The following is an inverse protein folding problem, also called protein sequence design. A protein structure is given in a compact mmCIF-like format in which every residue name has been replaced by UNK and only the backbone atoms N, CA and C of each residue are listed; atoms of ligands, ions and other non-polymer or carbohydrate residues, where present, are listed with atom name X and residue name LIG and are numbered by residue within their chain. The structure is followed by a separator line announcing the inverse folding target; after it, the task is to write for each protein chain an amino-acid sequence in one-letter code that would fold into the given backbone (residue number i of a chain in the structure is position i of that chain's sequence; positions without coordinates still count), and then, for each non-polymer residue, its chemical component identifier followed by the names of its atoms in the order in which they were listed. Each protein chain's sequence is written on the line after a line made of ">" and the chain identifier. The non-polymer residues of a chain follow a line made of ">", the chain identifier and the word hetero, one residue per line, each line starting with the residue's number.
data_IF_936920213706
#
_entry.id   IF_936920213706
#
_cell.length_a   1.000
_cell.length_b   1.000
_cell.length_c   1.000
_cell.angle_alpha   90.00
_cell.angle_beta   90.00
_cell.angle_gamma   90.00
#
_symmetry.space_group_name_H-M   'P 1'
#
loop_
_entity.id
_entity.type
_entity.pdbx_description
1 polymer ?
#
# COMPACT_ATOMS: atom_id res chain seq x y z
N UNK A 1 22.39 -10.44 -8.01
CA UNK A 1 21.82 -9.24 -8.46
C UNK A 1 20.40 -9.59 -7.48
N UNK A 2 19.33 -10.37 -8.05
CA UNK A 2 17.92 -9.90 -7.72
C UNK A 2 18.18 -10.66 -5.99
N UNK A 3 18.74 -11.88 -5.66
CA UNK A 3 18.63 -12.14 -4.07
C UNK A 3 19.53 -11.17 -3.02
N UNK A 4 20.55 -10.03 -3.77
CA UNK A 4 20.72 -9.49 -2.53
C UNK A 4 20.48 -8.38 -2.67
N UNK A 5 18.65 -8.00 -3.57
CA UNK A 5 18.50 -6.47 -3.06
C UNK A 5 16.86 -7.25 -2.41
N UNK A 6 16.69 -8.60 -2.44
CA UNK A 6 15.76 -9.25 -1.33
C UNK A 6 16.61 -9.44 0.04
N UNK A 7 17.70 -9.74 0.09
CA UNK A 7 18.23 -9.86 1.36
C UNK A 7 18.23 -8.50 2.37
N UNK A 8 18.64 -7.32 0.99
CA UNK A 8 18.86 -6.39 1.40
C UNK A 8 17.42 -5.46 2.17
N UNK A 9 16.52 -5.82 1.22
CA UNK A 9 14.72 -5.60 1.71
C UNK A 9 14.51 -6.23 2.64
N UNK A 10 14.79 -7.52 3.58
CA UNK A 10 14.67 -8.36 4.75
C UNK A 10 15.15 -7.17 5.33
N UNK A 11 16.69 -7.53 5.35
CA UNK A 11 17.03 -6.81 6.80
C UNK A 11 17.14 -5.26 6.82
N UNK A 12 16.38 -4.26 5.92
CA UNK A 12 15.90 -2.95 6.39
C UNK A 12 14.52 -3.24 6.93
N UNK A 13 13.57 -4.30 6.57
CA UNK A 13 12.25 -4.19 6.91
C UNK A 13 12.43 -5.06 8.71
N UNK A 14 13.05 -6.04 8.67
CA UNK A 14 13.32 -6.07 10.34
C UNK A 14 14.24 -4.83 10.94
N UNK A 15 15.05 -3.94 10.74
CA UNK A 15 15.57 -2.69 11.16
C UNK A 15 14.73 -1.82 11.39
N UNK A 16 13.71 -1.59 10.44
CA UNK A 16 12.36 -0.87 10.32
C UNK A 16 11.28 -0.79 11.74
N UNK A 17 11.24 -2.08 11.92
CA UNK A 17 10.04 -2.71 12.86
C UNK A 17 10.92 -2.64 13.94
N UNK A 18 12.25 -3.22 14.57
CA UNK A 18 12.46 -2.96 15.31
C UNK A 18 12.68 -1.39 16.16
N UNK A 19 13.34 -0.44 14.93
CA UNK A 19 12.89 0.98 15.67
C UNK A 19 11.81 1.53 15.35
N UNK A 20 10.55 1.19 15.16
CA UNK A 20 9.21 1.08 15.28
C UNK A 20 8.74 0.20 16.80
N UNK A 21 9.46 -0.83 17.33
CA UNK A 21 8.93 -1.14 18.59
C UNK A 21 9.87 -0.22 19.21
N UNK A 22 11.19 0.20 19.15
CA UNK A 22 12.04 1.20 19.94
C UNK A 22 12.01 2.36 20.40
N UNK A 23 10.46 2.57 19.47
CA UNK A 23 10.04 4.25 18.98
C UNK A 23 11.26 5.40 18.90
N UNK A 24 12.00 4.58 17.99
CA UNK A 24 13.28 5.51 17.45
C UNK A 24 13.28 6.35 15.82
N UNK A 25 12.68 7.42 16.14
CA UNK A 25 12.20 8.76 14.90
C UNK A 25 13.30 8.95 14.03
N UNK A 26 14.65 8.56 14.47
CA UNK A 26 15.40 9.12 13.44
C UNK A 26 16.02 7.48 12.73
N UNK A 27 16.12 6.39 13.44
CA UNK A 27 16.12 5.53 13.04
C UNK A 27 15.13 4.84 11.94
N UNK A 28 13.96 4.89 12.54
CA UNK A 28 12.76 5.04 11.05
C UNK A 28 12.77 5.68 10.22
N UNK A 29 13.47 6.99 10.10
CA UNK A 29 13.06 7.92 8.85
C UNK A 29 14.39 7.71 8.58
N UNK A 30 16.05 7.13 8.61
CA UNK A 30 16.71 6.64 7.75
C UNK A 30 16.42 5.01 7.29
N UNK A 31 15.95 4.39 7.81
CA UNK A 31 15.41 2.84 6.94
C UNK A 31 14.22 3.10 5.81
N UNK A 32 13.19 3.80 6.15
CA UNK A 32 12.17 4.19 5.08
C UNK A 32 11.84 3.80 4.16
N UNK A 33 13.03 5.36 3.79
CA UNK A 33 13.56 4.96 2.16
C UNK A 33 13.86 3.39 1.14
N UNK A 34 15.14 3.30 1.93
CA UNK A 34 15.69 1.80 1.73
C UNK A 34 14.63 0.49 1.61
N UNK A 35 13.49 0.70 2.42
CA UNK A 35 12.99 -0.42 2.04
C UNK A 35 12.20 -0.46 0.72
N UNK A 36 11.42 0.40 0.52
CA UNK A 36 11.05 0.89 -0.79
C UNK A 36 12.07 0.85 -1.91
N UNK A 37 13.27 1.13 -2.21
CA UNK A 37 13.94 1.39 -2.67
C UNK A 37 15.00 -0.33 -3.42
N UNK A 38 14.80 -0.85 -2.77
CA UNK A 38 15.44 -2.31 -2.23
C UNK A 38 14.28 -3.31 -3.26
N UNK A 39 13.23 -3.25 -2.72
CA UNK A 39 12.05 -3.89 -3.18
C UNK A 39 11.65 -3.56 -5.17
N UNK A 40 12.17 -2.26 -5.09
CA UNK A 40 12.10 -1.65 -6.59
C UNK A 40 12.84 -2.37 -7.24
N UNK A 41 14.77 -2.16 -7.00
CA UNK A 41 15.22 -2.87 -8.01
C UNK A 41 15.54 -4.62 -7.54
N UNK A 42 14.67 -5.20 -6.14
CA UNK A 42 14.84 -6.86 -6.28
C UNK A 42 13.39 -6.71 -7.96
N UNK A 43 12.33 -6.13 -7.59
CA UNK A 43 11.04 -6.23 -8.65
C UNK A 43 11.88 -6.13 -9.87
N UNK A 44 12.71 -5.09 -10.25
CA UNK A 44 13.43 -5.12 -11.93
C UNK A 44 14.41 -6.13 -11.91
N UNK A 45 14.89 -7.00 -11.30
CA UNK A 45 15.98 -7.31 -11.72
C UNK A 45 15.30 -8.93 -11.39
N UNK A 46 13.96 -9.43 -10.51
CA UNK A 46 12.91 -10.86 -10.39
C UNK A 46 12.20 -10.89 -11.26
N UNK A 47 11.63 -9.88 -11.95
CA UNK A 47 10.48 -9.60 -13.20
C UNK A 47 11.38 -10.63 -14.73
N UNK A 48 10.14 -10.82 -15.57
CA UNK A 48 10.48 -11.56 -16.38
C UNK A 48 10.51 -10.42 -17.81
N UNK A 49 9.55 -9.83 -17.71
CA UNK A 49 9.31 -8.54 -18.00
C UNK A 49 8.84 -7.39 -17.07
N UNK A 50 9.94 -6.39 -16.88
CA UNK A 50 9.57 -5.23 -15.88
C UNK A 50 7.84 -4.26 -16.60
N UNK A 51 6.90 -4.44 -15.75
CA UNK A 51 6.19 -3.42 -15.98
C UNK A 51 5.86 -2.11 -16.05
N UNK A 52 6.02 -1.06 -16.25
CA UNK A 52 6.73 0.14 -16.33
C UNK A 52 5.25 0.46 -15.18
N UNK A 53 3.85 0.52 -15.90
CA UNK A 53 3.23 1.17 -14.54
C UNK A 53 3.17 0.39 -13.29
N UNK A 54 3.18 -0.59 -13.16
CA UNK A 54 4.12 -1.21 -11.55
C UNK A 54 4.77 -0.89 -11.28
N UNK A 55 6.20 -1.13 -11.76
CA UNK A 55 7.43 -0.16 -11.55
C UNK A 55 7.12 1.54 -10.59
N UNK A 56 6.14 2.23 -11.92
CA UNK A 56 6.03 3.38 -11.12
C UNK A 56 5.01 3.76 -9.58
N UNK A 57 4.46 2.53 -9.28
CA UNK A 57 4.19 1.87 -7.65
C UNK A 57 4.63 2.46 -6.78
N UNK A 58 5.46 0.99 -6.74
CA UNK A 58 6.83 1.51 -5.55
C UNK A 58 7.86 2.87 -5.61
N UNK A 59 7.88 3.32 -7.30
CA UNK A 59 8.68 4.15 -7.12
C UNK A 59 7.72 5.31 -6.62
N UNK A 60 6.76 5.41 -6.23
CA UNK A 60 5.95 7.02 -6.32
C UNK A 60 5.36 6.46 -4.38
N UNK A 61 5.48 5.55 -4.15
CA UNK A 61 5.57 5.04 -2.64
C UNK A 61 6.69 5.06 -2.29
N UNK A 62 7.68 4.64 -2.50
CA UNK A 62 8.77 5.82 -1.57
C UNK A 62 9.17 7.05 -1.75
N UNK A 63 8.50 8.07 -2.84
CA UNK A 63 8.51 9.29 -2.73
C UNK A 63 7.37 9.70 -1.55
N UNK A 64 6.58 8.83 -1.01
CA UNK A 64 5.43 8.99 -0.23
C UNK A 64 6.15 8.93 0.70
N UNK A 65 6.93 7.41 0.89
CA UNK A 65 7.23 7.66 2.56
C UNK A 65 8.61 8.73 2.81
N UNK A 66 9.46 9.02 1.88
CA UNK A 66 10.09 10.50 1.86
C UNK A 66 9.48 11.66 2.66
N UNK A 67 8.49 11.92 2.02
CA UNK A 67 7.31 13.31 2.39
C UNK A 67 7.13 13.02 3.92
N UNK A 68 6.58 11.60 3.77
CA UNK A 68 5.79 11.57 5.17
C UNK A 68 6.84 11.65 6.38
N UNK A 69 7.70 11.92 6.20
CA UNK A 69 9.17 11.80 7.31
C UNK A 69 9.05 13.44 7.71
N UNK A 70 8.83 14.12 6.51
CA UNK A 70 8.96 15.03 7.43
C UNK A 70 7.25 16.06 7.50
N UNK A 71 7.02 16.81 8.62
CA UNK A 71 5.82 16.84 9.04
C UNK A 71 5.10 17.59 8.05
N UNK A 72 5.00 18.87 7.56
CA UNK A 72 4.70 19.24 6.99
C UNK A 72 4.22 18.96 5.05
N UNK A 73 4.81 18.07 5.12
CA UNK A 73 4.72 17.19 3.94
C UNK A 73 3.83 15.99 3.51
N UNK A 74 2.48 16.16 4.64
CA UNK A 74 1.59 14.74 4.83
C UNK A 74 0.43 14.85 3.29
N UNK A 75 0.16 16.13 2.95
CA UNK A 75 -0.36 15.93 1.91
C UNK A 75 -0.18 15.60 0.82
N UNK A 76 1.31 15.99 0.75
CA UNK A 76 2.11 15.52 -0.46
C UNK A 76 2.73 14.31 -0.76
N UNK A 77 2.59 13.53 0.23
CA UNK A 77 2.83 12.29 0.41
C UNK A 77 1.75 11.31 0.33
N UNK A 78 0.79 11.73 0.85
CA UNK A 78 -0.45 11.35 0.41
C UNK A 78 -1.41 11.09 -1.02
N UNK A 79 -0.74 12.44 -2.04
CA UNK A 79 -0.78 12.37 -3.16
C UNK A 79 0.12 11.47 -3.70
N UNK A 80 1.76 11.46 -3.40
CA UNK A 80 2.48 10.68 -3.55
C UNK A 80 1.98 8.63 -3.58
N UNK A 81 1.32 8.22 -3.09
CA UNK A 81 0.47 7.20 -2.51
C UNK A 81 -0.32 7.22 -3.48
N UNK A 82 -1.43 8.01 -3.35
CA UNK A 82 -2.52 8.09 -4.42
C UNK A 82 -2.43 8.02 -5.71
N UNK A 83 -1.38 8.55 -6.49
CA UNK A 83 -0.55 8.35 -7.60
C UNK A 83 -0.17 7.05 -7.48
N UNK A 84 0.22 6.46 -6.40
CA UNK A 84 1.30 4.97 -6.42
C UNK A 84 -0.19 3.89 -7.04
N UNK A 85 -1.54 4.08 -6.07
CA UNK A 85 -2.33 3.63 -6.58
C UNK A 85 -2.79 2.95 -7.89
N UNK A 86 -3.10 4.48 -8.59
CA UNK A 86 -3.42 4.70 -9.64
C UNK A 86 -2.87 4.11 -10.95
N UNK A 87 -1.40 3.84 -10.27
CA UNK A 87 -0.24 3.01 -11.14
C UNK A 87 -0.63 1.60 -11.32
N UNK A 88 -1.17 0.92 -9.97
CA UNK A 88 -1.27 -0.19 -9.38
C UNK A 88 -2.81 -0.72 -10.06
N UNK A 89 -3.45 0.15 -10.12
CA UNK A 89 -4.89 -0.50 -10.78
C UNK A 89 -4.66 -0.52 -12.34
N UNK A 90 -3.74 0.51 -13.24
CA UNK A 90 -3.36 0.52 -14.37
C UNK A 90 -2.63 -0.98 -14.55
N UNK A 91 -1.49 -1.30 -13.89
CA UNK A 91 -1.17 -2.41 -13.97
C UNK A 91 -1.64 -3.57 -13.75
N UNK A 92 -2.79 -4.07 -12.73
CA UNK A 92 -3.84 -4.95 -12.38
C UNK A 92 -4.81 -5.51 -13.41
N UNK A 93 -4.97 -3.95 -14.12
CA UNK A 93 -6.39 -4.06 -15.50
C UNK A 93 -5.52 -4.90 -16.56
N UNK A 94 -4.19 -4.95 -16.93
CA UNK A 94 -4.19 -5.86 -18.00
C UNK A 94 -4.78 -7.34 -18.31
N UNK A 95 -4.79 -7.93 -17.11
CA UNK A 95 -5.10 -9.58 -17.36
C UNK A 95 -6.98 -9.36 -16.63
N UNK A 96 -7.60 -8.35 -16.85
CA UNK A 96 -8.63 -8.81 -15.86
C UNK A 96 -9.66 -9.21 -16.81
N UNK A 97 -10.38 -10.05 -16.66
CA UNK A 97 -11.53 -10.54 -17.51
C UNK A 97 -12.81 -10.58 -16.31
N UNK A 98 -13.58 -10.02 -17.06
CA UNK A 98 -15.15 -9.29 -16.31
C UNK A 98 -16.38 -10.58 -16.70
N UNK A 99 -15.65 -11.49 -16.61
CA UNK A 99 -16.89 -12.93 -17.09
C UNK A 99 -17.97 -13.04 -16.03
N UNK A 100 -17.76 -12.53 -15.02
CA UNK A 100 -18.21 -13.66 -13.53
C UNK A 100 -19.43 -12.51 -12.86
N UNK A 101 -20.22 -12.53 -12.68
CA UNK A 101 -21.22 -11.22 -11.86
C UNK A 101 -20.61 -11.16 -10.48
N UNK A 102 -20.04 -11.73 -9.65
CA UNK A 102 -20.04 -12.13 -8.14
C UNK A 102 -18.66 -10.57 -8.04
N UNK A 103 -18.58 -9.85 -9.33
CA UNK A 103 -17.83 -9.01 -8.63
C UNK A 103 -18.54 -7.58 -8.60
N UNK A 104 -19.53 -7.89 -9.07
CA UNK A 104 -20.87 -6.64 -8.44
C UNK A 104 -21.44 -6.61 -6.74
N UNK A 105 -21.46 -8.01 -5.88
CA UNK A 105 -20.62 -8.57 -4.63
C UNK A 105 -19.81 -7.59 -3.64
N UNK A 106 -18.11 -8.09 -4.83
CA UNK A 106 -17.50 -7.84 -3.89
C UNK A 106 -17.37 -6.14 -3.99
N UNK A 107 -17.72 -5.62 -5.18
CA UNK A 107 -18.01 -4.22 -5.38
C UNK A 107 -18.64 -3.53 -3.67
N UNK A 108 -19.91 -3.83 -3.25
CA UNK A 108 -20.55 -3.74 -2.55
C UNK A 108 -20.16 -3.78 -1.28
N UNK A 109 -19.28 -5.04 -1.24
CA UNK A 109 -18.07 -4.87 0.17
C UNK A 109 -17.20 -4.08 0.15
N UNK A 110 -16.74 -3.54 -1.23
CA UNK A 110 -15.71 -2.57 -0.90
C UNK A 110 -16.30 -1.50 -0.36
N UNK A 111 -17.32 -0.64 -1.07
CA UNK A 111 -18.28 0.06 -0.54
C UNK A 111 -18.12 -0.09 0.87
N UNK A 112 -18.93 -0.79 1.33
CA UNK A 112 -19.53 -1.23 2.58
C UNK A 112 -18.08 -1.15 3.50
N UNK A 113 -16.71 -1.30 3.36
CA UNK A 113 -15.53 -1.22 3.74
C UNK A 113 -15.29 0.56 4.02
N UNK A 114 -15.57 0.97 2.59
CA UNK A 114 -15.02 2.95 2.39
C UNK A 114 -15.78 3.75 3.32
N UNK A 115 -17.41 3.01 3.23
CA UNK A 115 -18.10 3.89 4.27
C UNK A 115 -17.70 3.67 5.66
N UNK A 116 -17.78 2.84 5.99
CA UNK A 116 -17.43 2.31 7.53
C UNK A 116 -16.07 3.06 7.85
N UNK A 117 -14.92 2.96 7.48
CA UNK A 117 -13.74 4.26 7.72
C UNK A 117 -14.02 5.31 7.25
N UNK A 118 -14.33 5.64 6.20
CA UNK A 118 -14.94 7.15 6.30
C UNK A 118 -16.11 7.37 7.10
N UNK A 119 -16.83 7.11 7.92
CA UNK A 119 -17.67 7.15 8.95
C UNK A 119 -16.84 7.64 10.25
N UNK A 120 -15.81 6.38 10.04
CA UNK A 120 -15.38 6.30 11.70
C UNK A 120 -14.17 7.44 11.46
N UNK A 121 -13.69 8.05 10.53
CA UNK A 121 -12.62 8.96 10.55
C UNK A 121 -13.30 10.45 10.97
N UNK A 122 -14.83 10.48 10.14
CA UNK A 122 -15.18 11.99 9.28
C UNK A 122 -15.14 12.58 11.06
N UNK A 123 -15.56 12.71 12.62
CA UNK A 123 -15.54 13.47 13.10
C UNK A 123 -13.86 14.02 13.59
N UNK A 124 -13.06 13.68 12.80
CA UNK A 124 -11.75 14.00 13.99
C UNK A 124 -10.85 15.20 12.32
N UNK A 125 -12.11 15.10 11.50
CA UNK A 125 -11.72 16.00 9.81
C UNK A 125 -12.37 17.22 9.78
N UNK A 126 -11.38 18.13 8.96
CA UNK A 126 -12.14 19.65 8.00
C UNK A 126 -12.70 19.23 7.16
N UNK A 127 -14.10 19.42 6.71
CA UNK A 127 -14.53 19.75 5.23
C UNK A 127 -13.80 19.12 4.36
N UNK A 128 -12.41 19.82 4.41
CA UNK A 128 -11.34 19.72 3.05
C UNK A 128 -10.74 18.24 2.75
N UNK A 129 -9.72 18.43 4.38
CA UNK A 129 -9.36 16.86 4.54
C UNK A 129 -10.07 15.72 4.52
N UNK A 130 -11.08 15.81 4.56
CA UNK A 130 -12.43 14.63 4.80
C UNK A 130 -12.73 14.09 2.94
N UNK A 131 -12.70 15.27 2.65
CA UNK A 131 -13.11 15.52 0.57
C UNK A 131 -11.97 15.13 0.06
N UNK A 132 -10.47 14.87 0.33
CA UNK A 132 -9.27 14.38 0.15
C UNK A 132 -9.36 12.71 0.55
N UNK A 133 -9.61 13.14 2.07
CA UNK A 133 -10.14 11.49 3.11
C UNK A 133 -10.93 10.21 1.64
N UNK A 134 -11.99 10.77 1.14
CA UNK A 134 -13.01 10.09 0.86
C UNK A 134 -12.13 9.95 -0.82
N UNK A 135 -11.28 10.84 -1.77
CA UNK A 135 -10.71 9.98 -2.85
C UNK A 135 -9.63 9.33 -2.79
N UNK A 136 -8.69 9.61 -2.15
CA UNK A 136 -8.28 8.35 -1.40
C UNK A 136 -8.27 7.06 -1.04
N UNK A 137 -9.25 7.08 -0.31
CA UNK A 137 -10.14 6.00 0.02
C UNK A 137 -10.63 5.17 -1.08
N UNK A 138 -11.23 5.99 -1.71
CA UNK A 138 -12.12 5.00 -2.99
C UNK A 138 -10.49 4.59 -3.78
N UNK A 139 -9.33 5.29 -4.02
CA UNK A 139 -8.40 4.86 -4.68
C UNK A 139 -7.67 3.74 -4.57
N UNK A 140 -7.88 4.25 -3.01
CA UNK A 140 -6.96 2.69 -2.11
C UNK A 140 -7.89 1.23 -2.33
N UNK A 141 -9.67 1.34 -2.16
CA UNK A 141 -9.87 0.60 -2.41
C UNK A 141 -10.43 -0.06 -4.10
N UNK A 142 -10.06 0.70 -4.78
CA UNK A 142 -10.25 0.85 -6.26
C UNK A 142 -9.41 -0.46 -6.67
N UNK A 143 -8.10 0.07 -6.21
CA UNK A 143 -6.88 -0.49 -6.46
C UNK A 143 -7.06 -2.10 -5.57
N UNK A 144 -7.46 -2.57 -4.17
CA UNK A 144 -7.93 -3.80 -3.92
C UNK A 144 -8.70 -4.73 -4.69
N UNK A 145 -9.75 -3.72 -4.70
CA UNK A 145 -10.57 -4.22 -5.91
C UNK A 145 -10.09 -4.77 -7.70
N UNK A 146 -9.40 -3.78 -7.87
CA UNK A 146 -8.54 -4.49 -9.34
C UNK A 146 -7.72 -5.71 -8.93
N UNK A 147 -6.85 -5.74 -7.79
CA UNK A 147 -6.28 -6.95 -7.35
C UNK A 147 -7.46 -8.08 -7.30
N UNK A 148 -8.32 -7.96 -6.58
CA UNK A 148 -9.31 -9.16 -6.67
C UNK A 148 -9.71 -9.69 -7.70
N UNK A 149 -10.15 -8.40 -8.68
CA UNK A 149 -10.72 -9.05 -10.14
C UNK A 149 -9.58 -9.70 -10.81
N UNK A 150 -8.14 -9.16 -10.83
CA UNK A 150 -7.04 -10.02 -11.07
C UNK A 150 -7.08 -11.65 -11.14
N UNK A 151 -6.83 -11.55 -9.01
CA UNK A 151 -7.08 -12.72 -8.69
C UNK A 151 -8.61 -14.03 -9.71
N UNK A 152 -9.21 -13.40 -9.62
CA UNK A 152 -10.66 -14.01 -9.98
C UNK A 152 -10.28 -14.49 -11.61
N UNK A 153 -9.62 -13.57 -11.78
CA UNK A 153 -9.47 -13.66 -13.58
C UNK A 153 -8.51 -14.22 -14.18
N UNK A 154 -7.25 -14.47 -13.02
CA UNK A 154 -6.24 -15.22 -13.79
C UNK A 154 -5.38 -16.46 -12.31
N UNK A 155 -5.93 -16.33 -11.29
CA UNK A 155 -5.15 -17.61 -10.58
C UNK A 155 -4.03 -17.15 -9.67
N UNK A 156 -3.58 -18.05 -9.15
CA UNK A 156 -2.00 -18.00 -9.15
C UNK A 156 -1.23 -17.08 -8.52
N UNK A 157 -0.59 -16.57 -9.16
CA UNK A 157 0.34 -15.61 -8.69
C UNK A 157 -0.73 -14.13 -8.20
N UNK A 158 -1.44 -13.96 -8.94
CA UNK A 158 -2.52 -13.29 -8.37
C UNK A 158 -3.23 -12.45 -6.90
N UNK A 159 -3.40 -14.10 -6.61
CA UNK A 159 -3.69 -14.31 -5.03
C UNK A 159 -2.73 -13.40 -4.01
N UNK A 160 -1.37 -13.07 -4.68
CA UNK A 160 -0.05 -12.55 -3.67
C UNK A 160 -0.76 -10.94 -3.71
N UNK A 161 -0.78 -10.44 -5.20
CA UNK A 161 -1.36 -9.22 -5.35
C UNK A 161 -2.33 -8.93 -4.27
N UNK A 162 -3.34 -9.77 -4.50
CA UNK A 162 -4.79 -9.41 -3.30
C UNK A 162 -4.57 -9.36 -2.61
N UNK A 163 -3.82 -10.52 -1.61
CA UNK A 163 -3.38 -10.46 -0.43
C UNK A 163 -2.87 -9.36 -0.04
N UNK A 164 -1.74 -9.02 -0.42
CA UNK A 164 -1.20 -8.30 -0.40
C UNK A 164 -2.05 -6.22 -0.37
N UNK A 165 -2.76 -6.46 -1.48
CA UNK A 165 -3.48 -5.29 -1.32
C UNK A 165 -4.63 -5.42 0.18
N UNK A 166 -4.70 -6.23 0.60
CA UNK A 166 -5.64 -6.09 1.90
C UNK A 166 -5.07 -5.37 2.71
N UNK A 167 -3.54 -6.32 2.99
CA UNK A 167 -2.24 -5.56 3.77
C UNK A 167 -2.65 -4.21 3.87
N UNK A 168 -2.16 -3.55 2.38
CA UNK A 168 -2.29 -2.45 2.39
C UNK A 168 -3.31 -1.30 2.46
N UNK A 169 -4.51 -2.19 2.53
CA UNK A 169 -5.68 -1.22 2.85
C UNK A 169 -5.72 -1.00 4.33
N UNK A 170 -5.56 -2.53 5.37
CA UNK A 170 -5.11 -2.49 6.42
C UNK A 170 -3.99 -0.97 7.41
N UNK A 171 -2.98 -1.21 6.38
CA UNK A 171 -1.78 -0.21 6.59
C UNK A 171 -2.55 0.88 6.84
N UNK A 172 -3.20 1.68 5.41
CA UNK A 172 -3.74 2.91 5.51
C UNK A 172 -4.61 3.18 6.30
N UNK A 173 -5.34 2.35 6.40
CA UNK A 173 -6.63 2.68 7.77
C UNK A 173 -6.47 3.25 8.82
N UNK A 174 -4.68 2.09 9.21
CA UNK A 174 -4.57 2.34 10.60
C UNK A 174 -3.64 3.90 10.66
N UNK A 175 -3.31 4.23 9.41
CA UNK A 175 -2.71 5.91 9.03
C UNK A 175 -3.67 6.58 9.32
N UNK A 176 -4.85 6.16 8.84
CA UNK A 176 -5.67 7.13 8.89
C UNK A 176 -6.56 7.30 9.85
N UNK A 177 -6.59 6.19 11.13
CA UNK A 177 -7.45 6.30 12.45
C UNK A 177 -6.03 7.25 12.89
N UNK A 178 -4.98 6.85 13.23
CA UNK A 178 -3.73 7.46 13.83
C UNK A 178 -4.03 8.50 13.75
N UNK A 179 -4.19 9.24 12.92
CA UNK A 179 -3.79 10.74 12.32
C UNK A 179 -5.09 11.70 12.37
N UNK A 180 -5.96 10.94 12.52
CA UNK A 180 -7.55 11.95 12.71
C UNK A 180 -8.36 11.01 14.10
N UNK A 181 -8.02 10.20 14.42
CA UNK A 181 -8.73 9.56 15.56
C UNK A 181 -7.99 9.29 16.37
N UNK A 182 -7.54 10.14 17.38
CA UNK A 182 -6.86 10.76 18.12
C UNK A 182 -6.86 10.04 19.95
N UNK A 183 -8.01 9.91 19.84
CA UNK A 183 -9.59 9.69 20.89
C UNK A 183 -9.23 7.66 20.73
N UNK A 184 -9.23 7.42 19.98
CA UNK A 184 -9.00 6.13 19.96
C UNK A 184 -7.35 5.80 20.43
N UNK A 185 -7.20 4.56 21.50
CA UNK A 185 -5.75 4.26 21.75
C UNK A 185 -5.58 3.07 20.74
N UNK A 186 -4.33 3.03 19.99
CA UNK A 186 -3.88 2.28 19.25
C UNK A 186 -2.20 1.89 20.13
N UNK A 187 -2.40 0.88 20.12
CA UNK A 187 -0.76 0.38 20.38
C UNK A 187 0.53 0.40 19.44
N UNK A 188 1.44 0.98 19.95
CA UNK A 188 2.19 1.13 18.81
C UNK A 188 1.92 1.41 17.95
N UNK A 189 1.39 2.27 17.26
CA UNK A 189 0.66 2.83 15.64
C UNK A 189 1.79 2.32 14.97
N UNK A 190 3.31 2.93 14.46
CA UNK A 190 4.09 2.92 14.20
C UNK A 190 4.24 1.12 13.48
N UNK A 191 4.63 0.54 14.29
CA UNK A 191 4.63 -1.04 14.53
C UNK A 191 3.46 -1.34 13.67
N UNK A 192 2.74 -1.12 14.16
CA UNK A 192 1.54 -1.84 13.35
C UNK A 192 1.12 -1.73 12.44
N UNK A 193 1.53 -0.53 11.65
CA UNK A 193 1.62 0.23 10.15
C UNK A 193 2.64 -0.04 9.09
N UNK A 194 3.91 -0.31 9.81
CA UNK A 194 5.00 -1.04 9.09
C UNK A 194 4.81 -2.53 9.01
N UNK A 195 4.21 -3.29 9.94
CA UNK A 195 3.89 -4.72 10.08
C UNK A 195 2.95 -5.15 8.97
N UNK A 196 2.08 -4.20 8.66
CA UNK A 196 0.79 -4.52 7.15
C UNK A 196 1.62 -3.97 6.20
N UNK A 197 2.13 -2.55 6.12
CA UNK A 197 2.87 -2.10 4.97
C UNK A 197 4.02 -3.02 4.30
N UNK A 198 5.13 -3.12 4.90
CA UNK A 198 6.02 -4.44 4.50
C UNK A 198 5.48 -5.24 3.71
N UNK A 199 4.77 -6.38 4.30
CA UNK A 199 4.41 -7.98 3.61
C UNK A 199 3.31 -7.10 2.75
N UNK A 200 2.55 -6.23 2.57
CA UNK A 200 1.63 -5.46 1.33
C UNK A 200 2.81 -5.27 0.67
N UNK A 201 3.57 -4.51 0.40
CA UNK A 201 4.53 -4.27 -0.72
C UNK A 201 5.23 -5.32 -1.14
N UNK A 202 5.83 -6.68 -0.53
CA UNK A 202 6.83 -7.18 -0.77
C UNK A 202 5.65 -8.34 -1.28
N UNK A 203 4.23 -8.61 -0.80
CA UNK A 203 3.25 -9.76 -1.60
C UNK A 203 3.02 -9.42 -3.09
N UNK A 204 2.67 -7.82 -3.25
CA UNK A 204 2.35 -7.40 -4.21
C UNK A 204 3.34 -7.12 -5.60
N UNK A 205 4.61 -6.86 -5.19
CA UNK A 205 5.95 -7.23 -5.93
C UNK A 205 6.35 -8.52 -6.03
N UNK A 206 5.42 -9.52 -5.30
CA UNK A 206 6.37 -11.11 -5.49
C UNK A 206 5.43 -11.45 -6.61
N UNK A 207 3.93 -11.41 -6.59
CA UNK A 207 3.12 -11.43 -7.20
C UNK A 207 2.94 -10.99 -9.31
N UNK A 208 3.44 -9.67 -8.91
CA UNK A 208 3.62 -9.40 -9.86
C UNK A 208 4.54 -9.72 -11.13
N UNK A 209 6.02 -10.08 -9.80
CA UNK A 209 7.08 -10.40 -10.85
C UNK A 209 6.56 -11.77 -11.31
N UNK A 210 5.75 -12.77 -11.56
CA UNK A 210 5.24 -13.73 -11.90
C UNK A 210 4.14 -14.33 -12.97
N UNK A 211 3.43 -12.59 -12.98
CA UNK A 211 2.34 -12.03 -13.75
C UNK A 211 2.99 -11.52 -15.05
N UNK A 212 4.03 -10.74 -15.20
CA UNK A 212 5.00 -10.39 -16.43
C UNK A 212 5.81 -11.18 -17.25
#
# INVERSE_FOLDING_TARGET
>A
MKQLFLVLFAAFSISQLAACLLENRRWRAINKPFLMLTLLLWYCAAAQQVNPLFAAGPALSLLGDVLLIFHGLFKFGGTAFFGAHLCYIAAFWRNISLRQPLWLLAALGYMLVVGFVLHTVRSGMKKKMFALAVVYLSALSAMSFSALLQFVSVGGAAALVFAGSLLFVASDSLIALREFRRDIPIPKPYFLVMATYIPAQLLIALGMSWLG
#
